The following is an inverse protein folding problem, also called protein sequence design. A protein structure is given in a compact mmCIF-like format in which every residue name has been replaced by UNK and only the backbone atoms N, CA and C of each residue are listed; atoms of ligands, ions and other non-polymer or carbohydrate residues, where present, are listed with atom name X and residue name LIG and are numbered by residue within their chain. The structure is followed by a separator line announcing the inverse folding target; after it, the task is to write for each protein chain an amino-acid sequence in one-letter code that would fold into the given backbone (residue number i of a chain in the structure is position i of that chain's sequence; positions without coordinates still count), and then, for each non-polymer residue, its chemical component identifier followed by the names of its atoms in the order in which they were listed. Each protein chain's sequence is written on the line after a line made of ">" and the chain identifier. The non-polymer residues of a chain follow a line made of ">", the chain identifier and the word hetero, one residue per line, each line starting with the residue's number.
data_IF_466887323857
#
_entry.id   IF_466887323857
#
_cell.length_a   1.000
_cell.length_b   1.000
_cell.length_c   1.000
_cell.angle_alpha   90.00
_cell.angle_beta   90.00
_cell.angle_gamma   90.00
#
_symmetry.space_group_name_H-M   'P 1'
#
loop_
_entity.id
_entity.type
_entity.pdbx_description
1 polymer ?
#
# COMPACT_ATOMS: atom_id res chain seq x y z
N UNK A 1 -7.76 -12.14 -3.45
CA UNK A 1 -7.87 -10.31 -3.19
C UNK A 1 -8.19 -10.53 -4.41
N UNK A 2 -9.17 -9.34 -4.11
CA UNK A 2 -9.83 -8.56 -5.86
C UNK A 2 -9.35 -7.21 -5.03
N UNK A 3 -8.24 -6.77 -6.62
CA UNK A 3 -7.19 -6.09 -6.64
C UNK A 3 -8.13 -4.53 -6.76
N UNK A 4 -9.55 -4.82 -7.33
CA UNK A 4 -10.09 -3.28 -7.46
C UNK A 4 -11.24 -2.32 -6.28
N UNK A 5 -10.89 -3.49 -4.94
CA UNK A 5 -11.34 -3.27 -3.88
C UNK A 5 -10.28 -1.60 -3.55
N UNK A 6 -9.04 -2.01 -3.92
CA UNK A 6 -8.23 -0.95 -3.34
C UNK A 6 -8.65 0.37 -4.34
N UNK A 7 -8.41 1.81 -3.56
CA UNK A 7 -8.48 2.12 -3.67
C UNK A 7 -6.77 3.52 -4.19
N UNK A 8 -6.65 4.11 -5.08
CA UNK A 8 -5.73 4.78 -5.31
C UNK A 8 -5.84 6.24 -4.59
N UNK A 9 -4.58 7.01 -4.09
CA UNK A 9 -4.70 8.01 -3.37
C UNK A 9 -3.26 7.80 -2.55
N UNK A 10 -3.92 8.76 -1.57
CA UNK A 10 -2.72 8.95 -0.04
C UNK A 10 -3.03 7.77 0.69
N UNK A 11 -2.26 6.85 1.38
CA UNK A 11 -2.35 5.76 2.72
C UNK A 11 -1.28 6.59 3.74
N UNK A 12 -1.57 5.77 5.13
CA UNK A 12 -0.67 6.15 5.99
C UNK A 12 -0.44 4.59 6.59
N UNK A 13 0.49 4.68 6.79
CA UNK A 13 1.45 3.32 7.38
C UNK A 13 1.22 3.16 9.11
N UNK A 14 1.56 2.13 9.53
CA UNK A 14 1.01 2.13 10.73
C UNK A 14 1.69 2.77 12.26
N UNK A 15 2.86 2.66 11.22
CA UNK A 15 4.23 3.49 12.04
C UNK A 15 4.19 4.98 11.68
N UNK A 16 3.29 5.28 11.10
CA UNK A 16 3.37 7.13 10.46
C UNK A 16 3.72 7.45 9.54
N UNK A 17 4.00 6.58 8.65
CA UNK A 17 5.13 7.51 7.50
C UNK A 17 3.70 6.62 6.23
N UNK A 18 3.83 8.12 5.44
CA UNK A 18 3.03 8.38 4.51
C UNK A 18 3.22 7.77 3.26
N UNK A 19 2.63 7.58 2.37
CA UNK A 19 3.00 6.70 0.83
C UNK A 19 1.49 7.23 -0.02
N UNK A 20 1.96 7.27 -1.57
CA UNK A 20 0.59 7.04 -2.28
C UNK A 20 0.80 6.05 -2.91
N UNK A 21 -0.79 5.18 -3.14
CA UNK A 21 -0.99 4.34 -4.01
C UNK A 21 -0.83 4.81 -5.42
N UNK A 22 -0.06 4.62 -6.36
CA UNK A 22 -0.19 5.05 -7.62
C UNK A 22 -1.10 4.23 -8.73
N UNK A 23 -0.51 2.73 -8.88
CA UNK A 23 -0.60 2.02 -9.95
C UNK A 23 -0.90 0.90 -8.90
N UNK A 24 -2.14 0.06 -9.60
CA UNK A 24 -2.22 -1.27 -10.16
C UNK A 24 -1.83 -2.22 -11.08
N UNK A 25 -1.38 -3.10 -10.92
CA UNK A 25 -0.37 -3.85 -11.73
C UNK A 25 -0.37 -5.32 -11.41
N UNK A 26 0.05 -5.84 -12.50
CA UNK A 26 0.76 -7.76 -12.18
C UNK A 26 1.47 -7.81 -12.34
N UNK A 27 2.16 -9.24 -11.79
CA UNK A 27 3.57 -9.21 -12.21
C UNK A 27 3.75 -9.67 -13.42
N UNK A 28 4.40 -9.60 -14.18
CA UNK A 28 4.45 -9.77 -15.59
C UNK A 28 4.52 -11.31 -15.58
N UNK A 29 5.43 -12.41 -14.77
CA UNK A 29 5.73 -13.60 -15.03
C UNK A 29 4.77 -14.44 -14.06
N UNK A 30 4.26 -14.14 -12.78
CA UNK A 30 3.45 -14.81 -11.80
C UNK A 30 1.73 -14.31 -11.99
N UNK A 31 1.92 -12.96 -12.85
CA UNK A 31 0.09 -12.65 -12.78
C UNK A 31 -0.50 -12.15 -11.43
N UNK A 32 0.57 -12.16 -10.13
CA UNK A 32 0.32 -11.42 -9.06
C UNK A 32 0.03 -10.08 -9.35
N UNK A 33 -1.03 -9.66 -8.22
CA UNK A 33 -1.70 -8.55 -8.13
C UNK A 33 -0.84 -7.90 -7.54
N UNK A 34 -0.38 -6.43 -8.03
CA UNK A 34 0.93 -5.50 -7.36
C UNK A 34 0.29 -3.89 -6.96
N UNK A 35 1.03 -3.63 -6.31
CA UNK A 35 0.42 -1.87 -6.13
C UNK A 35 1.90 -1.76 -6.80
N UNK A 36 2.12 -0.73 -7.00
CA UNK A 36 2.95 0.43 -7.23
C UNK A 36 2.41 1.99 -6.25
N UNK A 37 3.85 2.50 -5.73
CA UNK A 37 3.50 3.34 -4.48
C UNK A 37 4.60 3.94 -4.30
N UNK A 38 4.04 5.16 -3.30
CA UNK A 38 5.67 6.10 -3.96
C UNK A 38 5.62 6.79 -2.13
N UNK A 39 6.56 7.05 -1.81
CA UNK A 39 6.70 7.08 -0.36
C UNK A 39 6.81 8.46 -0.27
N UNK A 40 6.31 9.33 0.72
CA UNK A 40 5.65 10.80 0.34
C UNK A 40 6.73 11.33 1.62
N UNK A 41 8.06 10.99 1.69
CA UNK A 41 8.84 11.80 2.55
C UNK A 41 10.05 10.91 1.41
N UNK A 42 11.42 11.54 2.26
CA UNK A 42 12.51 11.47 2.00
C UNK A 42 12.58 11.59 0.48
N UNK A 43 13.38 10.74 -0.18
CA UNK A 43 13.63 11.11 -1.71
C UNK A 43 12.56 10.87 -2.77
N UNK A 44 11.38 10.12 -1.59
CA UNK A 44 10.37 10.01 -2.57
C UNK A 44 10.90 8.70 -3.77
N UNK A 45 11.18 7.94 -3.49
CA UNK A 45 11.27 6.80 -4.03
C UNK A 45 9.71 6.01 -4.44
N UNK A 46 10.05 5.29 -5.26
CA UNK A 46 8.51 4.68 -5.96
C UNK A 46 9.20 3.15 -5.95
N UNK A 47 7.98 2.20 -5.55
CA UNK A 47 8.65 0.14 -5.03
C UNK A 47 7.07 0.34 -5.52
N UNK A 48 7.42 -1.30 -5.74
CA UNK A 48 5.98 -2.83 -5.93
C UNK A 48 5.99 -3.47 -4.51
N UNK A 49 5.21 -3.54 -4.33
CA UNK A 49 4.61 -4.89 -3.15
C UNK A 49 3.92 -5.71 -3.30
N UNK A 50 3.57 -6.89 -3.52
CA UNK A 50 2.14 -7.93 -3.20
C UNK A 50 1.22 -6.88 -2.92
N UNK A 51 0.18 -6.87 -3.90
CA UNK A 51 -0.92 -6.50 -3.34
C UNK A 51 -1.45 -7.62 -1.54
N UNK A 52 -1.18 -8.66 -1.46
CA UNK A 52 -1.86 -9.35 -0.63
C UNK A 52 -0.93 -8.67 0.64
N UNK A 53 0.39 -8.50 0.68
CA UNK A 53 1.05 -7.25 1.59
C UNK A 53 0.61 -6.39 2.05
N UNK A 54 0.32 -5.28 1.06
CA UNK A 54 -0.41 -4.26 1.55
C UNK A 54 -1.87 -4.22 2.12
N UNK A 55 -2.57 -4.54 1.70
CA UNK A 55 -4.16 -5.28 2.99
C UNK A 55 -3.38 -6.34 4.14
N UNK A 56 -2.28 -6.26 4.43
CA UNK A 56 -2.14 -7.24 5.64
C UNK A 56 -2.54 -6.37 6.73
N UNK A 57 -3.04 -7.29 7.64
CA UNK A 57 -3.46 -6.92 9.07
C UNK A 57 -2.27 -7.06 9.71
N UNK A 58 -1.91 -5.88 10.90
CA UNK A 58 -0.59 -6.21 11.89
C UNK A 58 -0.68 -5.99 13.21
N UNK A 59 -0.54 -6.21 13.97
CA UNK A 59 -0.85 -6.30 15.23
C UNK A 59 0.55 -6.29 16.28
N UNK A 60 0.92 -4.80 16.52
CA UNK A 60 2.10 -4.70 17.24
C UNK A 60 1.88 -3.15 17.86
N UNK A 61 2.46 -3.68 18.80
CA UNK A 61 2.66 -2.54 19.94
C UNK A 61 1.27 -1.75 20.54
N UNK A 62 0.56 -2.75 20.72
CA UNK A 62 -1.12 -2.36 20.83
C UNK A 62 -2.31 -2.09 19.80
N UNK A 63 -0.97 -1.96 18.58
CA UNK A 63 -2.04 -1.91 17.17
C UNK A 63 -2.52 -2.90 16.97
N UNK A 64 -4.16 -2.50 16.75
CA UNK A 64 -4.59 -4.01 15.85
C UNK A 64 -5.29 -3.08 14.40
N UNK A 65 -4.99 -3.23 13.00
CA UNK A 65 -5.63 -2.87 11.74
C UNK A 65 -4.59 -3.34 10.69
N UNK A 66 -5.21 -2.53 9.48
CA UNK A 66 -4.41 -2.70 8.53
C UNK A 66 -2.82 -2.05 8.90
N UNK A 67 -2.33 -2.56 7.70
CA UNK A 67 -0.44 -2.25 7.52
C UNK A 67 -0.57 -0.64 7.47
N UNK A 68 -1.72 -0.20 6.11
CA UNK A 68 -1.81 0.97 5.26
C UNK A 68 -3.55 0.88 5.48
N UNK A 69 -3.62 2.83 6.25
CA UNK A 69 -4.97 3.12 6.04
C UNK A 69 -5.14 4.05 5.50
N UNK A 70 -6.30 4.16 4.04
CA UNK A 70 -6.40 5.16 3.58
C UNK A 70 -7.02 6.17 3.75
N UNK A 71 -6.14 7.37 3.48
CA UNK A 71 -6.83 8.70 4.18
C UNK A 71 -6.65 9.92 3.47
N UNK A 72 -6.74 9.67 1.84
CA UNK A 72 -7.79 10.13 1.01
C UNK A 72 -7.07 10.67 -0.28
N UNK A 73 -7.41 11.19 -1.18
CA UNK A 73 -6.97 10.89 -2.76
C UNK A 73 -6.01 12.20 -2.83
N UNK A 74 -5.89 13.17 -2.49
CA UNK A 74 -4.47 14.02 -2.10
C UNK A 74 -3.65 13.40 -1.40
#
# INVERSE_FOLDING_TARGET
>A
MDMSALKLGRYRHFKGKEYRLLYLAQHSETMEPMVVYQALYGEGGVWVRPCAMWNEQVERDGYVGPRFQWVGEG
#
